data_IF_258245186551
#
_entry.id   IF_258245186551
#
_cell.length_a   1.000
_cell.length_b   1.000
_cell.length_c   1.000
_cell.angle_alpha   90.00
_cell.angle_beta   90.00
_cell.angle_gamma   90.00
#
_symmetry.space_group_name_H-M   'P 1'
#
loop_
_entity.id
_entity.type
_entity.pdbx_description
1 polymer ?
#
# COMPACT_ATOMS: atom_id res chain seq x y z
N UNK A 1 -68.70 -1.47 44.04
CA UNK A 1 -67.49 -1.79 45.43
C UNK A 1 -66.61 -2.02 44.27
N UNK A 2 -65.49 -2.12 45.00
CA UNK A 2 -65.14 -0.76 45.53
C UNK A 2 -63.35 -0.40 45.02
N UNK A 3 -63.64 0.83 44.34
CA UNK A 3 -62.38 1.84 44.15
C UNK A 3 -61.71 2.20 45.22
N UNK A 4 -62.58 2.58 46.44
CA UNK A 4 -62.04 3.19 47.59
C UNK A 4 -61.21 2.26 48.56
N UNK A 5 -60.84 0.78 48.69
CA UNK A 5 -60.22 0.31 49.53
C UNK A 5 -58.48 0.32 48.27
N UNK A 6 -58.78 0.72 47.53
CA UNK A 6 -57.01 0.53 46.82
C UNK A 6 -55.97 1.42 46.98
N UNK A 7 -56.93 2.81 47.31
CA UNK A 7 -55.95 4.25 47.06
C UNK A 7 -55.85 4.62 48.90
N UNK A 8 -56.74 3.82 49.57
CA UNK A 8 -56.61 3.87 51.21
C UNK A 8 -55.32 2.69 51.63
N UNK A 9 -55.19 1.73 50.83
CA UNK A 9 -53.72 0.58 50.91
C UNK A 9 -52.31 1.62 51.20
N UNK A 10 -52.52 2.37 50.26
CA UNK A 10 -51.02 3.16 50.35
C UNK A 10 -50.63 4.02 51.49
N UNK A 11 -52.34 4.66 51.96
CA UNK A 11 -51.99 5.48 53.13
C UNK A 11 -51.62 4.59 54.18
N UNK A 12 -52.75 3.47 54.44
CA UNK A 12 -52.58 2.71 55.09
C UNK A 12 -51.22 2.36 55.61
N UNK A 13 -50.13 1.82 54.47
CA UNK A 13 -49.28 1.34 54.46
C UNK A 13 -48.26 2.76 54.76
N UNK A 14 -48.29 3.82 54.47
CA UNK A 14 -47.52 5.12 54.95
C UNK A 14 -47.72 5.53 56.11
N UNK A 15 -48.91 5.38 56.66
CA UNK A 15 -49.07 5.73 58.29
C UNK A 15 -48.73 4.48 58.93
N UNK A 16 -48.93 3.09 58.84
CA UNK A 16 -47.66 2.27 59.53
C UNK A 16 -46.63 2.13 59.52
N UNK A 17 -45.63 2.70 58.24
CA UNK A 17 -44.26 3.13 58.27
C UNK A 17 -44.40 4.17 59.14
N UNK A 18 -44.66 5.21 59.28
CA UNK A 18 -44.66 6.43 60.38
C UNK A 18 -44.73 6.13 61.87
N UNK A 19 -45.56 5.22 61.78
CA UNK A 19 -46.15 5.12 63.04
C UNK A 19 -45.17 3.68 63.74
N UNK A 20 -44.38 3.23 62.25
CA UNK A 20 -43.28 2.27 63.19
C UNK A 20 -41.96 3.55 63.25
N UNK A 21 -41.53 4.05 62.34
CA UNK A 21 -40.90 5.33 63.03
C UNK A 21 -40.97 5.93 64.11
N UNK A 22 -42.28 6.17 64.94
CA UNK A 22 -42.40 6.89 65.67
C UNK A 22 -42.40 6.19 67.13
N UNK A 23 -42.68 4.46 67.00
CA UNK A 23 -41.74 3.79 68.07
C UNK A 23 -40.74 3.72 68.02
N UNK A 24 -39.80 3.71 67.05
CA UNK A 24 -38.59 3.43 66.83
C UNK A 24 -37.82 4.47 67.28
N UNK A 25 -38.28 5.47 67.04
CA UNK A 25 -37.87 7.13 67.67
C UNK A 25 -37.84 7.39 69.26
N UNK A 26 -39.37 7.05 69.87
CA UNK A 26 -39.61 6.90 70.98
C UNK A 26 -39.10 5.71 71.62
N UNK A 27 -38.67 4.71 71.29
CA UNK A 27 -37.47 3.73 72.27
C UNK A 27 -36.31 4.17 72.22
N UNK A 28 -35.87 5.46 71.49
CA UNK A 28 -34.67 6.34 71.40
C UNK A 28 -34.25 6.77 72.63
N UNK A 29 -35.57 7.70 73.23
CA UNK A 29 -35.47 8.33 74.21
C UNK A 29 -35.04 7.46 75.55
N UNK A 30 -33.86 7.70 76.42
CA UNK A 30 -33.63 7.09 77.91
C UNK A 30 -34.25 7.44 78.68
N UNK A 31 -34.76 6.78 79.37
CA UNK A 31 -35.60 6.72 80.79
C UNK A 31 -35.05 5.83 81.52
N UNK A 32 -33.67 6.61 82.14
CA UNK A 32 -32.82 6.02 83.19
C UNK A 32 -31.54 4.96 83.09
N UNK A 33 -30.88 5.12 83.65
CA UNK A 33 -29.57 4.82 83.94
C UNK A 33 -29.55 3.44 83.59
N UNK A 34 -29.82 2.36 83.76
CA UNK A 34 -29.96 1.14 83.40
C UNK A 34 -30.38 0.20 82.17
N UNK A 35 -29.57 -0.64 80.97
CA UNK A 35 -30.28 -0.98 80.29
C UNK A 35 -31.16 -2.00 80.36
N UNK A 36 -32.36 -1.56 79.83
CA UNK A 36 -33.98 -2.20 80.39
C UNK A 36 -33.46 -3.96 79.16
N UNK A 37 -33.63 -5.28 79.62
CA UNK A 37 -33.38 -6.49 79.12
C UNK A 37 -34.29 -6.35 77.45
N UNK A 38 -35.26 -5.70 77.46
CA UNK A 38 -35.82 -5.29 76.06
C UNK A 38 -34.86 -4.65 75.12
N UNK A 39 -34.16 -4.18 75.69
CA UNK A 39 -32.87 -3.35 74.28
C UNK A 39 -32.19 -4.07 74.02
N UNK A 40 -31.71 -5.37 74.94
CA UNK A 40 -31.15 -6.17 74.44
C UNK A 40 -31.43 -7.43 73.16
N UNK A 41 -32.77 -7.84 73.43
CA UNK A 41 -33.88 -8.01 72.46
C UNK A 41 -33.77 -7.39 71.56
N UNK A 42 -34.05 -6.61 71.51
CA UNK A 42 -34.13 -5.25 70.56
C UNK A 42 -33.16 -5.72 69.06
N UNK A 43 -32.42 -5.08 69.72
CA UNK A 43 -30.64 -5.64 69.23
C UNK A 43 -30.32 -6.49 68.56
N UNK A 44 -30.32 -7.50 69.26
CA UNK A 44 -30.05 -9.04 69.10
C UNK A 44 -30.71 -9.69 67.49
N UNK A 45 -32.28 -8.65 67.80
CA UNK A 45 -33.12 -9.35 66.38
C UNK A 45 -33.03 -8.30 64.97
N UNK A 46 -32.52 -7.02 65.22
CA UNK A 46 -32.09 -5.89 64.43
C UNK A 46 -31.03 -6.24 63.64
N UNK A 47 -29.86 -6.39 64.69
CA UNK A 47 -28.43 -6.40 63.94
C UNK A 47 -28.10 -7.30 63.13
N UNK A 48 -29.09 -8.76 62.82
CA UNK A 48 -28.85 -9.50 61.80
C UNK A 48 -29.54 -8.99 60.35
N UNK A 49 -30.80 -8.36 60.49
CA UNK A 49 -31.44 -7.67 59.67
C UNK A 49 -30.70 -6.49 58.78
N UNK A 50 -29.70 -5.56 59.63
CA UNK A 50 -28.99 -4.69 59.24
C UNK A 50 -27.70 -5.62 58.63
N UNK A 51 -26.84 -6.43 58.88
CA UNK A 51 -26.08 -7.29 58.32
C UNK A 51 -26.32 -7.23 57.03
N UNK A 52 -27.40 -8.15 56.88
CA UNK A 52 -28.21 -8.83 55.35
C UNK A 52 -28.67 -7.65 54.22
N UNK A 53 -29.07 -6.33 54.91
CA UNK A 53 -29.16 -4.96 54.25
C UNK A 53 -28.18 -4.70 53.44
N UNK A 54 -26.81 -4.20 54.51
CA UNK A 54 -25.55 -3.87 54.31
C UNK A 54 -24.72 -4.88 53.12
N UNK A 55 -25.16 -6.16 53.30
CA UNK A 55 -24.32 -6.91 52.23
C UNK A 55 -24.89 -7.20 51.13
N UNK A 56 -26.03 -7.09 51.07
CA UNK A 56 -26.91 -7.23 49.50
C UNK A 56 -27.04 -5.54 48.92
N UNK A 57 -26.88 -4.54 49.65
CA UNK A 57 -26.34 -3.23 48.76
C UNK A 57 -25.01 -3.33 48.61
N UNK A 58 -23.87 -3.82 49.12
CA UNK A 58 -22.64 -4.37 48.42
C UNK A 58 -22.30 -4.99 47.76
N UNK A 59 -23.15 -6.01 47.45
CA UNK A 59 -22.93 -7.16 46.47
C UNK A 59 -23.83 -6.02 45.34
N UNK A 60 -24.96 -5.56 45.39
CA UNK A 60 -25.38 -5.01 44.20
C UNK A 60 -24.58 -3.96 43.57
N UNK A 61 -24.08 -3.10 44.53
CA UNK A 61 -23.42 -1.89 43.78
C UNK A 61 -21.81 -2.53 42.98
N UNK A 62 -21.40 -3.67 43.88
CA UNK A 62 -20.23 -4.43 43.10
C UNK A 62 -20.68 -4.76 41.74
N UNK A 63 -21.67 -5.79 42.00
CA UNK A 63 -22.09 -5.75 40.04
C UNK A 63 -22.64 -5.34 39.66
N UNK A 64 -22.94 -3.71 40.25
CA UNK A 64 -23.63 -2.75 39.23
C UNK A 64 -21.88 -1.95 38.49
N UNK A 65 -21.20 -2.16 39.02
CA UNK A 65 -20.05 -1.12 39.11
C UNK A 65 -19.35 -2.36 38.28
N UNK A 66 -19.11 -3.35 38.21
CA UNK A 66 -18.46 -4.11 37.29
C UNK A 66 -18.75 -4.51 36.38
N UNK A 67 -20.22 -4.38 35.90
CA UNK A 67 -20.65 -4.31 35.00
C UNK A 67 -20.86 -3.13 33.78
N UNK A 68 -20.85 -2.09 34.72
CA UNK A 68 -20.21 -0.72 34.31
C UNK A 68 -19.03 -0.19 33.49
N UNK A 69 -18.16 -0.54 34.36
CA UNK A 69 -16.53 -0.66 34.42
C UNK A 69 -16.31 -1.88 32.91
N UNK A 70 -16.81 -2.76 33.29
CA UNK A 70 -16.59 -4.06 31.67
C UNK A 70 -16.90 -3.37 30.20
N UNK A 71 -18.49 -2.42 30.12
CA UNK A 71 -18.69 -1.55 28.78
C UNK A 71 -17.62 -1.16 28.57
N UNK A 72 -17.51 0.06 29.77
CA UNK A 72 -16.49 1.03 29.60
C UNK A 72 -15.02 0.72 29.12
N UNK A 73 -14.56 -0.30 29.55
CA UNK A 73 -13.30 -1.15 28.95
C UNK A 73 -13.71 -1.80 27.67
N UNK A 74 -14.66 -2.56 27.41
CA UNK A 74 -14.68 -3.12 25.87
C UNK A 74 -14.86 -1.95 24.90
N UNK A 75 -15.48 -0.60 24.88
CA UNK A 75 -16.00 0.40 24.45
C UNK A 75 -14.35 1.33 24.22
N UNK A 76 -13.80 1.23 25.45
CA UNK A 76 -11.43 1.46 25.06
C UNK A 76 -10.85 0.58 24.42
N UNK A 77 -11.02 -0.59 24.43
CA UNK A 77 -10.61 -1.49 23.82
C UNK A 77 -10.82 -1.84 22.01
N UNK A 78 -12.05 -1.13 21.91
CA UNK A 78 -12.51 -1.20 20.33
C UNK A 78 -12.05 0.35 19.82
N UNK A 79 -12.41 1.31 20.88
CA UNK A 79 -11.52 2.72 20.08
C UNK A 79 -10.26 2.59 20.08
N UNK A 80 -9.12 1.92 20.72
CA UNK A 80 -8.04 1.25 20.90
C UNK A 80 -7.72 1.43 19.67
N UNK A 81 -8.56 -0.32 19.53
CA UNK A 81 -8.40 -1.26 18.29
C UNK A 81 -8.25 -0.34 16.64
N UNK A 82 -9.42 0.43 16.56
CA UNK A 82 -9.45 1.28 15.40
C UNK A 82 -8.76 2.30 15.42
N UNK A 83 -8.02 2.64 16.59
CA UNK A 83 -6.67 4.02 16.49
C UNK A 83 -5.82 3.34 15.80
N UNK A 84 -5.14 1.69 16.29
CA UNK A 84 -4.43 1.35 15.69
C UNK A 84 -4.40 0.55 14.19
N UNK A 85 -5.98 0.62 14.19
CA UNK A 85 -5.85 -0.11 12.99
C UNK A 85 -5.61 1.14 11.27
N UNK A 86 -5.94 2.48 12.32
CA UNK A 86 -6.17 3.76 11.42
C UNK A 86 -4.25 4.43 11.29
N UNK A 87 -4.05 3.84 12.31
CA UNK A 87 -2.68 4.37 12.43
C UNK A 87 -1.67 3.33 11.98
N UNK A 88 -1.98 2.01 11.57
CA UNK A 88 -1.44 1.20 10.72
C UNK A 88 -1.62 1.71 8.89
N UNK A 89 -2.87 1.46 9.22
CA UNK A 89 -2.93 2.50 7.48
C UNK A 89 -2.46 3.47 7.02
N UNK A 90 -2.64 4.49 8.11
CA UNK A 90 -1.42 5.62 7.66
C UNK A 90 0.48 5.42 7.36
N UNK A 91 0.58 4.64 8.55
CA UNK A 91 2.07 4.12 8.29
C UNK A 91 2.49 3.42 6.70
N UNK A 92 1.38 2.51 6.89
CA UNK A 92 1.73 1.73 5.59
C UNK A 92 1.63 3.06 4.28
N UNK A 93 0.60 3.67 4.07
CA UNK A 93 0.47 4.73 3.03
C UNK A 93 1.74 5.74 2.69
N UNK A 94 1.93 6.14 4.24
CA UNK A 94 3.02 6.92 4.14
C UNK A 94 4.98 6.01 3.69
N UNK A 95 5.20 5.26 4.32
CA UNK A 95 5.99 4.25 4.29
C UNK A 95 5.76 3.87 2.45
N UNK A 96 5.04 3.55 1.85
CA UNK A 96 4.71 3.39 0.30
C UNK A 96 5.45 4.83 -0.26
N UNK A 97 4.52 6.14 0.09
CA UNK A 97 5.27 7.02 -0.79
C UNK A 97 6.08 7.78 -0.25
N UNK A 98 6.62 6.94 0.80
CA UNK A 98 8.30 7.45 1.15
C UNK A 98 9.26 6.56 0.16
N UNK A 99 8.65 5.19 -0.10
CA UNK A 99 9.37 4.51 -0.87
C UNK A 99 9.31 5.17 -2.84
N UNK A 100 8.47 5.33 -3.15
CA UNK A 100 8.10 6.36 -4.11
C UNK A 100 8.77 7.35 -4.46
N UNK A 101 9.22 8.12 -3.65
CA UNK A 101 10.20 9.24 -3.87
C UNK A 101 11.39 9.07 -3.71
N UNK A 102 11.77 7.69 -2.63
CA UNK A 102 13.01 7.05 -2.60
C UNK A 102 13.45 6.79 -4.17
N UNK A 103 12.55 5.72 -4.47
CA UNK A 103 13.06 5.29 -6.33
C UNK A 103 12.87 6.93 -7.08
N UNK A 104 12.20 7.65 -6.93
CA UNK A 104 12.21 8.96 -7.97
C UNK A 104 13.58 9.87 -7.38
N UNK A 105 14.09 10.08 -6.10
CA UNK A 105 15.35 10.47 -6.43
C UNK A 105 16.38 9.48 -6.61
N UNK A 106 16.70 8.45 -6.67
CA UNK A 106 17.61 7.51 -7.05
C UNK A 106 17.72 7.44 -7.88
N UNK A 107 16.31 7.18 -9.25
CA UNK A 107 16.50 7.45 -10.61
C UNK A 107 16.60 8.58 -11.33
N UNK A 108 16.74 10.04 -10.72
CA UNK A 108 17.22 11.54 -10.49
C UNK A 108 18.13 11.07 -10.73
N UNK A 109 19.02 10.92 -9.67
CA UNK A 109 20.52 10.66 -9.54
C UNK A 109 21.49 10.04 -10.94
N UNK A 110 20.83 9.31 -11.16
CA UNK A 110 21.02 7.82 -12.01
C UNK A 110 21.01 8.57 -13.70
N UNK A 111 19.81 9.23 -13.91
CA UNK A 111 19.54 9.61 -14.65
C UNK A 111 20.17 10.89 -15.21
N UNK A 112 20.17 12.05 -14.49
CA UNK A 112 21.10 12.97 -14.26
C UNK A 112 22.60 13.25 -15.11
N UNK A 113 23.05 12.08 -15.50
CA UNK A 113 24.21 11.98 -16.05
C UNK A 113 23.80 11.55 -17.11
N UNK A 114 22.78 10.89 -17.50
CA UNK A 114 22.24 11.44 -19.03
C UNK A 114 21.99 12.27 -19.80
N UNK A 115 22.08 14.09 -19.07
CA UNK A 115 22.16 15.30 -19.21
C UNK A 115 20.78 15.60 -19.95
N UNK A 116 19.34 14.71 -19.57
CA UNK A 116 18.08 14.73 -20.39
C UNK A 116 17.31 15.06 -19.16
N UNK A 117 15.89 16.08 -19.70
CA UNK A 117 14.70 15.86 -19.22
C UNK A 117 13.85 14.45 -19.07
N UNK A 118 13.78 14.54 -17.73
CA UNK A 118 12.82 12.82 -17.98
C UNK A 118 11.45 13.22 -16.81
N UNK A 119 10.54 12.16 -17.12
CA UNK A 119 9.37 11.98 -16.23
C UNK A 119 9.46 10.75 -15.96
N UNK A 120 9.22 10.83 -14.21
CA UNK A 120 9.32 9.53 -14.06
C UNK A 120 7.67 8.77 -13.58
N UNK A 121 7.31 7.34 -14.30
CA UNK A 121 6.17 7.05 -13.82
C UNK A 121 6.39 5.24 -13.54
N UNK A 122 5.17 5.19 -12.84
CA UNK A 122 4.80 3.80 -12.23
C UNK A 122 3.97 2.93 -12.93
N UNK A 123 4.96 1.59 -12.83
CA UNK A 123 4.20 0.56 -13.97
C UNK A 123 2.52 -0.13 -13.46
N UNK A 124 1.46 0.13 -13.90
CA UNK A 124 0.18 -0.32 -12.96
C UNK A 124 -0.70 -1.28 -13.88
N UNK A 125 0.18 -1.53 -14.88
CA UNK A 125 -0.31 -2.73 -15.45
C UNK A 125 0.88 -3.54 -16.18
N UNK A 126 0.96 -5.37 -16.33
CA UNK A 126 1.60 -5.25 -17.33
C UNK A 126 0.75 -6.56 -18.43
N UNK A 127 1.15 -6.46 -19.49
CA UNK A 127 0.01 -7.73 -20.04
C UNK A 127 0.08 -9.47 -19.32
N UNK A 128 -0.26 -9.75 -19.16
CA UNK A 128 -0.52 -11.40 -18.45
C UNK A 128 0.01 -11.94 -19.22
N UNK A 129 -0.82 -11.72 -20.70
CA UNK A 129 -0.48 -12.75 -21.72
C UNK A 129 0.06 -12.50 -22.57
N UNK A 130 0.98 -11.31 -22.47
CA UNK A 130 1.98 -10.89 -23.42
C UNK A 130 3.19 -10.09 -22.67
N UNK A 131 3.56 -10.99 -21.52
CA UNK A 131 4.51 -9.82 -20.92
C UNK A 131 5.88 -9.44 -21.05
N UNK A 132 6.29 -9.62 -22.57
CA UNK A 132 7.42 -9.01 -23.43
C UNK A 132 7.00 -8.30 -24.11
N UNK A 133 5.69 -7.67 -24.48
CA UNK A 133 5.03 -6.75 -25.63
C UNK A 133 5.16 -5.34 -25.02
N UNK A 134 4.50 -5.19 -23.81
CA UNK A 134 4.19 -4.03 -23.59
C UNK A 134 3.76 -3.81 -21.94
N UNK A 135 4.34 -2.79 -21.52
CA UNK A 135 3.34 -2.34 -20.06
C UNK A 135 2.35 -0.84 -20.23
N UNK A 136 1.34 -0.51 -18.71
CA UNK A 136 0.61 0.62 -19.06
C UNK A 136 1.60 1.06 -17.63
N UNK A 137 1.83 2.74 -17.61
CA UNK A 137 2.09 3.49 -16.87
C UNK A 137 1.35 4.39 -16.48
N UNK A 138 1.04 5.11 -15.25
CA UNK A 138 0.35 6.21 -14.75
C UNK A 138 0.97 7.61 -14.93
N UNK A 139 1.43 7.50 -16.55
CA UNK A 139 1.62 9.20 -16.99
C UNK A 139 0.54 8.82 -18.31
N UNK A 140 0.24 9.93 -18.80
CA UNK A 140 -0.03 10.05 -19.97
C UNK A 140 0.06 11.68 -20.87
N UNK A 141 -0.92 11.72 -21.55
CA UNK A 141 -0.76 13.04 -22.21
C UNK A 141 -0.69 14.34 -21.71
N UNK A 142 -1.83 14.44 -20.17
CA UNK A 142 -1.15 15.33 -19.45
C UNK A 142 -0.47 15.63 -19.00
N UNK A 143 0.66 14.89 -18.68
CA UNK A 143 1.73 14.73 -18.24
C UNK A 143 3.21 15.48 -19.40
N UNK A 144 2.74 15.74 -20.49
CA UNK A 144 3.13 16.14 -22.03
C UNK A 144 4.38 14.91 -22.51
N UNK A 145 3.48 13.32 -22.32
CA UNK A 145 3.81 12.38 -23.11
C UNK A 145 3.30 12.71 -24.62
N UNK A 146 4.39 11.73 -25.39
CA UNK A 146 3.98 11.71 -27.05
C UNK A 146 4.46 10.34 -27.30
N UNK A 147 3.88 9.77 -28.44
CA UNK A 147 4.35 8.47 -29.04
C UNK A 147 5.98 8.90 -29.37
N UNK A 148 6.45 7.51 -29.33
CA UNK A 148 7.78 7.71 -29.23
C UNK A 148 9.15 7.86 -28.45
N UNK A 149 8.55 8.39 -27.02
CA UNK A 149 9.50 8.89 -26.46
C UNK A 149 10.06 7.93 -25.90
N UNK A 150 11.36 7.61 -25.68
CA UNK A 150 12.37 6.27 -25.08
C UNK A 150 11.80 6.37 -23.59
N UNK A 151 11.82 5.00 -23.45
CA UNK A 151 11.56 4.56 -21.83
C UNK A 151 12.79 4.06 -21.26
N UNK A 152 13.19 4.22 -20.26
CA UNK A 152 14.30 3.85 -19.36
C UNK A 152 13.90 2.83 -18.17
N UNK A 153 14.74 2.40 -17.74
CA UNK A 153 14.77 1.67 -16.08
C UNK A 153 15.52 2.58 -15.51
N UNK A 154 15.54 2.60 -14.31
CA UNK A 154 16.25 3.16 -12.96
C UNK A 154 17.10 3.28 -13.02
N UNK A 155 18.78 2.61 -13.73
CA UNK A 155 19.45 2.00 -14.19
C UNK A 155 19.92 3.26 -15.39
N UNK A 156 18.99 3.33 -15.79
CA UNK A 156 19.12 4.05 -17.39
C UNK A 156 19.37 3.14 -18.20
N UNK A 157 18.75 1.96 -18.34
CA UNK A 157 18.89 1.04 -19.49
C UNK A 157 17.64 1.10 -20.24
N UNK A 158 17.42 0.79 -22.03
CA UNK A 158 16.75 0.72 -22.64
C UNK A 158 15.01 0.06 -21.89
N UNK A 159 14.33 0.55 -22.18
CA UNK A 159 12.90 -0.42 -21.71
C UNK A 159 12.17 -0.56 -22.90
N UNK A 160 11.91 0.49 -23.63
CA UNK A 160 10.64 0.79 -25.16
C UNK A 160 10.80 1.68 -25.39
N UNK A 161 10.12 2.17 -25.76
CA UNK A 161 9.43 3.32 -26.29
C UNK A 161 7.49 3.46 -26.10
N UNK A 162 7.48 4.93 -25.80
CA UNK A 162 5.78 5.09 -25.69
C UNK A 162 5.27 5.08 -26.97
N UNK A 163 3.92 4.68 -26.64
CA UNK A 163 2.86 4.14 -28.58
C UNK A 163 1.51 4.35 -28.19
N UNK A 164 0.74 4.14 -29.04
CA UNK A 164 -0.76 4.19 -28.51
C UNK A 164 -1.54 2.70 -27.97
N UNK A 165 -2.22 2.08 -27.28
CA UNK A 165 -3.30 3.56 -27.31
C UNK A 165 -2.81 4.58 -26.21
N UNK A 166 -2.64 6.07 -25.79
CA UNK A 166 -2.73 6.51 -24.49
C UNK A 166 -3.69 7.34 -24.44
N UNK A 167 -4.06 7.59 -23.23
CA UNK A 167 -5.03 8.54 -22.75
C UNK A 167 -4.51 9.43 -21.80
N UNK A 168 -5.35 10.73 -21.46
CA UNK A 168 -4.54 11.25 -20.69
C UNK A 168 -3.68 11.24 -19.51
N UNK A 169 -4.24 10.12 -18.77
CA UNK A 169 -3.39 10.12 -17.66
C UNK A 169 -2.61 8.54 -17.66
N UNK A 170 -2.84 7.52 -18.86
CA UNK A 170 -1.82 6.70 -18.96
C UNK A 170 -1.36 6.22 -20.14
N UNK A 171 -0.31 6.04 -20.50
CA UNK A 171 0.44 5.39 -21.88
C UNK A 171 0.74 4.07 -21.65
N UNK A 172 0.72 3.32 -22.80
CA UNK A 172 1.12 1.94 -23.50
C UNK A 172 2.53 2.40 -23.62
N UNK A 173 3.28 1.49 -23.17
CA UNK A 173 5.03 1.36 -23.29
C UNK A 173 4.91 -0.08 -24.18
N UNK A 174 5.41 -0.06 -25.43
CA UNK A 174 5.51 -1.07 -26.14
C UNK A 174 7.35 -1.26 -25.94
N UNK A 175 7.83 -3.03 -25.17
CA UNK A 175 8.81 -3.01 -24.83
C UNK A 175 9.75 -3.44 -26.01
N UNK A 176 10.90 -3.42 -25.82
CA UNK A 176 12.55 -3.41 -27.01
C UNK A 176 12.00 -5.38 -26.69
N UNK A 177 11.53 -5.81 -26.21
CA UNK A 177 11.00 -7.42 -26.67
C UNK A 177 10.25 -7.71 -27.61
N UNK A 178 9.06 -6.97 -27.75
CA UNK A 178 7.84 -6.93 -28.69
C UNK A 178 8.12 -7.59 -29.86
N UNK A 179 8.43 -8.44 -30.32
CA UNK A 179 8.11 -9.03 -31.71
C UNK A 179 8.47 -8.24 -33.09
N UNK A 180 7.39 -6.82 -32.71
CA UNK A 180 7.25 -5.55 -33.55
C UNK A 180 8.07 -4.28 -33.25
N UNK A 181 8.98 -4.82 -31.96
CA UNK A 181 10.18 -3.69 -31.73
C UNK A 181 11.32 -4.23 -32.50
N UNK A 182 11.81 -2.70 -32.84
CA UNK A 182 13.11 -2.60 -33.85
C UNK A 182 13.74 -0.97 -32.86
N UNK A 183 14.59 -1.82 -32.73
CA UNK A 183 16.19 -0.20 -32.00
C UNK A 183 17.16 -0.16 -32.66
N UNK A 184 17.79 0.60 -33.01
CA UNK A 184 19.17 0.87 -34.19
C UNK A 184 20.14 1.12 -33.47
N UNK A 185 21.22 0.27 -33.08
CA UNK A 185 21.84 -0.11 -31.95
C UNK A 185 23.29 0.07 -32.98
N UNK A 186 24.19 0.22 -31.83
CA UNK A 186 25.62 -0.22 -32.54
C UNK A 186 26.81 -0.75 -31.08
N UNK A 187 27.89 -1.75 -31.30
CA UNK A 187 28.21 -2.67 -30.28
C UNK A 187 29.04 -1.17 -29.84
N UNK A 188 29.18 -1.28 -28.44
CA UNK A 188 29.70 -0.25 -27.64
C UNK A 188 31.42 -0.17 -27.82
N UNK A 189 32.54 -1.17 -28.21
CA UNK A 189 33.35 -1.00 -28.64
C UNK A 189 33.90 -0.91 -30.02
N UNK A 190 33.68 -2.08 -30.74
CA UNK A 190 33.68 -1.80 -32.31
C UNK A 190 32.63 -0.73 -33.42
N UNK A 191 31.48 -0.42 -32.76
CA UNK A 191 30.78 0.45 -32.92
C UNK A 191 30.14 -0.06 -34.33
N UNK A 192 29.61 -1.80 -34.33
CA UNK A 192 29.55 -2.11 -35.28
C UNK A 192 27.80 -1.78 -35.50
N UNK A 193 27.07 -1.40 -36.42
CA UNK A 193 25.98 -1.48 -36.24
C UNK A 193 24.88 -2.35 -36.63
N UNK A 194 23.49 -2.39 -36.21
CA UNK A 194 22.79 -3.69 -36.58
C UNK A 194 21.42 -2.70 -35.97
N UNK A 195 20.40 -3.55 -36.12
CA UNK A 195 19.09 -3.57 -36.01
C UNK A 195 19.04 -4.85 -34.95
N UNK A 196 17.98 -4.34 -33.15
CA UNK A 196 17.73 -5.42 -32.46
C UNK A 196 16.30 -4.92 -32.88
N UNK A 197 15.89 -6.44 -32.86
CA UNK A 197 14.53 -6.46 -32.66
C UNK A 197 14.07 -7.76 -31.82
N UNK A 198 12.73 -7.67 -30.94
CA UNK A 198 12.32 -8.56 -30.37
C UNK A 198 12.33 -9.58 -30.74
N UNK A 199 12.00 -11.08 -29.51
CA UNK A 199 11.72 -12.17 -30.04
C UNK A 199 10.31 -12.56 -30.05
N UNK A 200 9.83 -11.32 -29.07
CA UNK A 200 8.43 -11.83 -28.76
C UNK A 200 7.71 -13.06 -27.75
N UNK A 201 8.86 -13.46 -27.58
CA UNK A 201 8.45 -14.55 -26.86
C UNK A 201 9.01 -15.34 -25.57
N UNK A 202 10.56 -14.72 -25.59
CA UNK A 202 11.75 -15.50 -24.87
C UNK A 202 12.20 -14.72 -23.91
N UNK A 203 11.62 -12.67 -23.92
CA UNK A 203 12.80 -11.89 -23.60
C UNK A 203 14.04 -11.98 -23.83
N UNK A 204 14.52 -12.60 -25.16
CA UNK A 204 15.91 -11.94 -25.69
C UNK A 204 15.19 -11.23 -26.92
N UNK A 205 16.34 -10.89 -27.72
CA UNK A 205 16.38 -10.37 -28.80
C UNK A 205 17.16 -10.51 -29.64
N UNK A 206 17.10 -9.81 -30.96
CA UNK A 206 18.07 -10.80 -32.06
C UNK A 206 18.85 -9.51 -33.07
N UNK A 207 19.67 -9.73 -32.73
CA UNK A 207 20.40 -8.73 -33.84
C UNK A 207 20.25 -8.69 -34.95
N UNK A 208 20.17 -7.95 -35.83
CA UNK A 208 20.04 -8.47 -37.41
C UNK A 208 20.70 -7.02 -38.36
N UNK A 209 20.95 -7.70 -39.16
CA UNK A 209 21.71 -7.07 -40.53
C UNK A 209 22.94 -7.02 -39.99
N UNK A 210 23.75 -7.87 -39.57
CA UNK A 210 25.33 -7.36 -39.34
C UNK A 210 25.73 -8.95 -40.43
N UNK A 211 26.75 -8.04 -41.24
CA UNK A 211 27.26 -8.99 -42.11
C UNK A 211 27.70 -10.50 -41.73
N UNK A 212 27.54 -11.89 -42.53
CA UNK A 212 28.18 -12.44 -42.00
C UNK A 212 29.97 -12.20 -42.16
N UNK A 213 30.31 -11.73 -43.04
CA UNK A 213 31.73 -11.55 -42.90
C UNK A 213 32.37 -10.15 -41.89
N UNK A 214 32.11 -10.07 -41.02
CA UNK A 214 31.85 -9.05 -39.56
C UNK A 214 32.36 -10.04 -39.11
N UNK A 215 33.80 -9.60 -38.51
CA UNK A 215 34.35 -10.91 -37.19
C UNK A 215 34.80 -9.63 -36.40
N UNK A 216 34.07 -8.90 -36.14
CA UNK A 216 34.62 -7.61 -34.98
C UNK A 216 33.41 -7.62 -33.68
N UNK A 217 32.50 -8.87 -33.87
CA UNK A 217 31.66 -8.55 -32.97
C UNK A 217 31.96 -9.94 -32.09
N UNK A 218 32.00 -9.95 -30.49
CA UNK A 218 32.11 -10.79 -29.70
C UNK A 218 30.83 -10.85 -28.68
N UNK A 219 30.94 -12.38 -28.37
CA UNK A 219 29.88 -12.94 -27.32
C UNK A 219 30.18 -11.94 -26.31
N UNK A 220 29.80 -11.68 -25.47
CA UNK A 220 29.52 -10.61 -23.87
C UNK A 220 29.31 -9.28 -24.46
N UNK A 221 29.65 -8.80 -25.94
CA UNK A 221 29.74 -7.59 -25.49
C UNK A 221 28.40 -6.46 -26.18
N UNK A 222 28.74 -4.83 -25.22
CA UNK A 222 27.55 -4.46 -24.62
C UNK A 222 27.10 -3.72 -25.96
N UNK A 223 25.35 -3.62 -26.12
CA UNK A 223 24.78 -2.94 -27.17
C UNK A 223 24.47 -1.82 -26.86
N UNK A 224 24.86 -0.86 -27.84
CA UNK A 224 23.90 0.65 -27.06
C UNK A 224 23.22 1.33 -28.09
N UNK A 225 21.90 2.29 -27.82
CA UNK A 225 21.50 2.70 -29.19
C UNK A 225 22.32 3.50 -29.82
N UNK A 226 22.37 3.85 -31.22
CA UNK A 226 22.77 4.40 -31.89
C UNK A 226 22.03 5.97 -32.10
N UNK A 227 21.22 6.20 -32.40
CA UNK A 227 20.40 7.20 -32.56
C UNK A 227 19.87 7.15 -33.65
N UNK A 228 20.47 6.56 -34.41
CA UNK A 228 20.12 6.98 -36.32
C UNK A 228 18.75 6.70 -36.51
N UNK A 229 17.69 6.02 -35.64
CA UNK A 229 16.30 5.67 -36.05
C UNK A 229 15.17 7.33 -36.04
N UNK A 230 15.98 8.02 -35.21
CA UNK A 230 15.65 9.22 -34.37
C UNK A 230 14.33 9.39 -33.37
N UNK A 231 14.36 7.89 -32.81
CA UNK A 231 13.29 7.18 -31.84
C UNK A 231 13.92 7.23 -30.10
N UNK A 232 15.00 6.64 -30.54
CA UNK A 232 15.99 6.64 -29.04
C UNK A 232 17.21 7.35 -29.10
N UNK A 233 17.17 8.15 -27.74
CA UNK A 233 18.69 8.59 -28.33
C UNK A 233 19.67 7.95 -28.32
N UNK A 234 20.98 8.26 -28.81
CA UNK A 234 22.14 7.65 -28.87
C UNK A 234 22.60 7.39 -26.93
N UNK A 235 23.71 6.30 -27.05
CA UNK A 235 24.16 6.03 -25.88
C UNK A 235 23.66 5.51 -24.86
N UNK A 236 22.01 4.70 -24.57
CA UNK A 236 21.36 3.75 -24.14
C UNK A 236 22.20 2.50 -24.28
N UNK A 237 21.79 2.41 -22.81
CA UNK A 237 22.14 0.98 -22.56
C UNK A 237 21.14 -0.30 -22.86
N UNK A 238 21.48 -0.84 -24.08
CA UNK A 238 21.04 -2.19 -24.68
C UNK A 238 20.56 -3.43 -23.61
N UNK A 239 21.49 -3.97 -24.21
CA UNK A 239 21.79 -5.49 -23.36
C UNK A 239 23.46 -6.08 -23.82
N UNK A 240 23.44 -7.06 -23.74
CA UNK A 240 24.46 -7.99 -24.46
C UNK A 240 24.21 -9.17 -25.40
N UNK A 241 25.24 -9.23 -25.71
CA UNK A 241 25.35 -10.21 -27.06
C UNK A 241 25.38 -11.87 -26.54
N UNK A 242 24.65 -12.91 -26.11
CA UNK A 242 24.78 -14.03 -25.99
C UNK A 242 25.26 -14.84 -26.66
N UNK A 243 24.75 -14.95 -27.81
CA UNK A 243 25.89 -15.64 -28.73
C UNK A 243 25.63 -15.29 -30.23
N UNK A 244 26.54 -15.94 -31.09
CA UNK A 244 26.64 -15.37 -32.33
C UNK A 244 26.83 -16.84 -32.95
N UNK A 245 25.57 -17.12 -33.82
CA UNK A 245 25.79 -17.55 -35.23
C UNK A 245 25.93 -16.86 -36.46
N UNK A 246 26.65 -17.87 -37.37
CA UNK A 246 27.27 -17.91 -38.44
C UNK A 246 26.81 -19.40 -39.45
N UNK A 247 25.65 -18.98 -40.19
CA UNK A 247 25.28 -19.75 -41.23
C UNK A 247 25.59 -19.78 -42.45
N UNK A 248 24.83 -20.62 -43.38
CA UNK A 248 25.13 -20.27 -44.88
C UNK A 248 24.23 -18.58 -45.49
N UNK A 249 23.72 -17.80 -44.68
CA UNK A 249 23.04 -16.47 -44.88
C UNK A 249 24.11 -15.36 -44.88
N UNK A 250 23.73 -14.36 -45.68
CA UNK A 250 24.50 -13.16 -46.00
C UNK A 250 24.45 -12.47 -44.37
N UNK A 251 23.67 -12.43 -43.50
CA UNK A 251 23.81 -11.89 -42.16
C UNK A 251 23.84 -13.09 -40.58
N UNK A 252 24.70 -12.75 -40.31
CA UNK A 252 24.62 -13.45 -39.00
C UNK A 252 23.47 -13.83 -38.00
N UNK A 253 23.06 -14.79 -37.22
CA UNK A 253 22.16 -14.59 -36.24
C UNK A 253 22.68 -14.44 -34.74
N UNK A 254 22.47 -13.70 -34.37
CA UNK A 254 22.73 -13.21 -33.06
C UNK A 254 22.21 -12.78 -31.91
N UNK A 255 21.52 -13.23 -31.25
CA UNK A 255 21.52 -13.27 -29.93
C UNK A 255 20.99 -12.52 -29.21
N UNK A 256 20.68 -11.21 -28.13
CA UNK A 256 21.08 -10.25 -27.24
C UNK A 256 20.06 -10.74 -26.18
N UNK A 257 21.18 -10.60 -24.81
CA UNK A 257 20.08 -10.90 -23.77
C UNK A 257 20.06 -9.16 -23.63
N UNK A 258 18.39 -8.77 -23.16
CA UNK A 258 18.78 -7.58 -22.51
C UNK A 258 18.79 -7.14 -21.37
N UNK A 259 19.23 -5.98 -20.69
CA UNK A 259 19.59 -5.59 -19.52
C UNK A 259 17.97 -5.08 -18.98
N UNK A 260 16.70 -5.23 -19.51
CA UNK A 260 15.60 -5.09 -19.22
C UNK A 260 15.19 -6.46 -17.90
N UNK A 261 14.97 -5.96 -16.83
CA UNK A 261 14.30 -7.20 -15.81
C UNK A 261 13.12 -6.62 -15.77
N UNK A 262 12.14 -7.39 -16.02
CA UNK A 262 10.21 -7.69 -16.05
C UNK A 262 10.07 -7.61 -14.45
N UNK A 263 10.66 -8.58 -13.65
CA UNK A 263 10.69 -8.88 -11.94
C UNK A 263 10.92 -7.28 -11.27
N UNK A 264 11.58 -6.14 -12.10
CA UNK A 264 11.84 -4.98 -10.88
C UNK A 264 11.65 -3.92 -11.94
N UNK A 265 10.70 -4.16 -12.69
CA UNK A 265 9.72 -3.16 -13.76
C UNK A 265 8.57 -2.72 -12.77
N UNK A 266 8.92 -1.89 -11.30
CA UNK A 266 7.85 -1.21 -11.07
C UNK A 266 7.61 0.49 -11.48
N UNK A 267 8.67 0.90 -11.42
CA UNK A 267 8.58 2.23 -12.18
C UNK A 267 10.11 2.32 -13.22
N UNK A 268 9.76 3.61 -14.34
CA UNK A 268 10.60 3.61 -15.75
C UNK A 268 10.60 5.04 -15.55
N UNK A 269 11.39 5.81 -16.47
CA UNK A 269 11.40 7.09 -17.17
C UNK A 269 11.48 7.11 -18.16
N UNK A 270 10.62 8.37 -18.55
CA UNK A 270 10.17 8.19 -19.96
C UNK A 270 10.71 9.56 -20.41
N UNK A 271 12.30 9.67 -21.40
CA UNK A 271 12.86 11.00 -21.79
C UNK A 271 11.82 11.48 -22.61
N UNK A 272 11.59 12.88 -21.94
CA UNK A 272 10.46 14.12 -22.28
C UNK A 272 11.41 15.07 -23.65
N UNK A 273 12.67 14.74 -23.77
CA UNK A 273 13.50 15.83 -24.80
C UNK A 273 13.64 15.18 -26.01
N UNK A 274 12.29 16.03 -26.79
CA UNK A 274 12.51 15.38 -28.75
C UNK A 274 14.13 15.76 -28.68
N UNK A 275 14.85 14.66 -30.13
CA UNK A 275 15.94 14.96 -30.43
C UNK A 275 15.86 15.87 -31.64
N UNK A 276 14.97 16.35 -31.59
CA UNK A 276 14.93 17.81 -32.61
C UNK A 276 15.63 19.17 -32.41
N UNK A 277 15.77 19.57 -30.88
CA UNK A 277 16.26 20.41 -30.07
C UNK A 277 17.94 20.48 -30.15
N UNK A 278 18.22 19.65 -31.00
CA UNK A 278 19.74 19.59 -30.85
C UNK A 278 20.55 20.14 -32.32
N UNK A 279 19.94 20.60 -32.94
CA UNK A 279 20.66 20.85 -34.52
C UNK A 279 20.31 22.38 -34.72
#
# INVERSE_FOLDING_TARGET
MPRFLKEQKKSLVFAGLLFIQLIVVSLQVPFGEEPSHFEKDVFFVFSPVQRIVHGLFDAASNVWNRHIYLRQVEAQNEQLRDELFHLQQMNMLLTNELAGLKVTKEMGATLSALQRSFLVAEVISVDSANIYKSIIINKGMRHGLASNMAVVDRNGHLVGRVTNPMSLQEATVQLLTDGNSAVSVHSETNKVLGVLAGSGKSGTCWLKYVLATNEQLVEGEELITSGFDKIFPAGIKVGKILSIATDNSLFKKIEVKPYLNFSELSHVAVLTQKMDDVF
#
